data_IF_873698848910
#
_entry.id   IF_873698848910
#
_cell.length_a   1.000
_cell.length_b   1.000
_cell.length_c   1.000
_cell.angle_alpha   90.00
_cell.angle_beta   90.00
_cell.angle_gamma   90.00
#
_symmetry.space_group_name_H-M   'P 1'
#
loop_
_entity.id
_entity.type
_entity.pdbx_description
1 polymer ?
#
# COMPACT_ATOMS: atom_id res chain seq x y z
N UNK A 1 1.12 -9.88 45.97
CA UNK A 1 1.92 -8.58 46.62
C UNK A 1 1.76 -7.75 45.78
N UNK A 2 1.15 -6.52 45.85
CA UNK A 2 1.66 -5.13 44.99
C UNK A 2 2.10 -5.28 44.18
N UNK A 3 3.53 -5.37 44.28
CA UNK A 3 4.86 -5.01 43.44
C UNK A 3 4.95 -6.32 42.27
N UNK A 4 4.37 -7.25 42.25
CA UNK A 4 3.99 -8.27 41.27
C UNK A 4 3.59 -8.00 40.73
N UNK A 5 2.29 -7.25 40.93
CA UNK A 5 1.19 -6.85 40.34
C UNK A 5 1.92 -5.64 39.28
N UNK A 6 2.55 -4.81 40.29
CA UNK A 6 3.13 -3.46 38.99
C UNK A 6 3.91 -4.02 38.19
N UNK A 7 4.95 -5.09 38.26
CA UNK A 7 5.91 -5.50 37.68
C UNK A 7 4.66 -6.43 35.97
N UNK A 8 3.52 -7.19 36.62
CA UNK A 8 2.82 -8.06 35.43
C UNK A 8 2.25 -6.64 34.90
N UNK A 9 1.83 -5.37 35.03
CA UNK A 9 1.34 -4.22 34.40
C UNK A 9 2.44 -3.44 33.98
N UNK A 10 3.70 -3.62 34.43
CA UNK A 10 4.40 -2.89 33.23
C UNK A 10 5.17 -4.37 32.11
N UNK A 11 5.18 -5.41 32.55
CA UNK A 11 5.57 -5.90 31.72
C UNK A 11 4.33 -6.49 30.56
N UNK A 12 3.91 -6.09 30.90
CA UNK A 12 1.95 -6.49 29.84
C UNK A 12 2.15 -4.53 28.80
N UNK A 13 2.15 -3.66 29.62
CA UNK A 13 2.24 -2.15 29.02
C UNK A 13 3.36 -2.24 28.27
N UNK A 14 5.07 -3.01 28.18
CA UNK A 14 5.74 -3.05 27.35
C UNK A 14 5.56 -3.73 26.35
N UNK A 15 4.60 -5.02 26.26
CA UNK A 15 4.19 -6.11 25.32
C UNK A 15 3.53 -5.36 24.85
N UNK A 16 2.36 -4.52 25.10
CA UNK A 16 1.47 -3.75 24.64
C UNK A 16 2.12 -2.78 23.46
N UNK A 17 3.10 -2.13 23.92
CA UNK A 17 4.08 -1.14 23.45
C UNK A 17 4.75 -1.51 22.33
N UNK A 18 5.49 -2.43 22.40
CA UNK A 18 6.37 -3.25 21.31
C UNK A 18 5.39 -3.75 20.20
N UNK A 19 4.08 -4.52 20.80
CA UNK A 19 3.19 -4.35 19.83
C UNK A 19 2.68 -3.19 18.99
N UNK A 20 2.68 -2.50 19.79
CA UNK A 20 1.74 -1.27 19.45
C UNK A 20 2.53 -0.47 18.29
N UNK A 21 4.25 -0.30 17.65
CA UNK A 21 5.12 0.14 17.49
C UNK A 21 5.23 -1.12 16.44
N UNK A 22 5.29 -2.13 16.50
CA UNK A 22 5.52 -3.08 15.51
C UNK A 22 4.05 -3.43 14.89
N UNK A 23 3.23 -3.40 15.59
CA UNK A 23 1.88 -4.24 14.85
C UNK A 23 1.10 -2.91 14.04
N UNK A 24 1.25 -1.13 14.69
CA UNK A 24 0.90 -0.10 14.27
C UNK A 24 1.38 0.11 12.92
N UNK A 25 2.99 -0.61 12.55
CA UNK A 25 3.04 0.05 11.78
C UNK A 25 2.57 -1.22 10.28
N UNK A 26 2.79 -2.34 10.94
CA UNK A 26 1.58 -3.32 9.69
C UNK A 26 -0.08 -3.14 9.57
N UNK A 27 -0.64 -2.77 10.97
CA UNK A 27 -1.96 -3.18 11.11
C UNK A 27 -2.24 -1.49 10.35
N UNK A 28 -1.52 -0.86 10.56
CA UNK A 28 -1.69 0.83 9.77
C UNK A 28 -2.12 0.96 8.03
N UNK A 29 -1.23 -0.45 8.01
CA UNK A 29 -1.23 -0.72 6.23
C UNK A 29 -2.34 -1.52 5.57
N UNK A 30 -3.39 -2.86 7.04
CA UNK A 30 -4.05 -3.65 6.60
C UNK A 30 -5.38 -2.48 6.72
N UNK A 31 -5.49 -2.10 7.74
CA UNK A 31 -7.26 -1.69 8.40
C UNK A 31 -7.15 0.06 7.83
N UNK A 32 -6.01 0.86 7.50
CA UNK A 32 -6.45 2.18 6.98
C UNK A 32 -6.64 1.67 5.72
N UNK A 33 -8.13 1.84 5.44
CA UNK A 33 -8.40 2.92 4.26
C UNK A 33 -7.22 3.64 3.83
N UNK A 34 -6.38 3.79 3.96
CA UNK A 34 -5.58 5.08 3.08
C UNK A 34 -5.57 4.85 1.55
N UNK A 35 -6.51 5.83 1.39
CA UNK A 35 -6.40 6.36 -0.10
C UNK A 35 -4.52 5.81 -0.56
N UNK A 36 -5.08 5.09 -1.31
CA UNK A 36 -3.57 4.45 -2.09
C UNK A 36 -3.34 5.91 -2.93
N UNK A 37 -2.43 6.29 -2.40
CA UNK A 37 -1.64 7.82 -2.83
C UNK A 37 -0.25 7.82 -3.57
N UNK A 38 0.21 6.46 -3.83
CA UNK A 38 1.37 6.37 -4.40
C UNK A 38 1.30 5.94 -6.00
N UNK A 39 2.60 6.22 -6.79
CA UNK A 39 1.94 6.52 -8.69
C UNK A 39 1.86 4.75 -8.79
N UNK A 40 1.96 4.09 -7.78
CA UNK A 40 1.57 2.64 -8.02
C UNK A 40 -0.21 2.10 -8.77
N UNK A 41 -0.94 3.60 -8.64
CA UNK A 41 -2.44 2.99 -8.84
C UNK A 41 -2.80 4.05 -10.61
N UNK A 42 -3.28 3.53 -11.37
CA UNK A 42 -3.82 4.33 -12.33
C UNK A 42 -4.85 5.42 -12.09
N UNK A 43 -5.54 5.37 -10.97
CA UNK A 43 -6.28 5.69 -10.05
C UNK A 43 -5.70 6.49 -8.67
N UNK A 44 -4.43 6.70 -8.86
CA UNK A 44 -3.82 7.62 -8.11
C UNK A 44 -3.59 9.29 -8.33
N UNK A 45 -3.60 10.06 -7.41
CA UNK A 45 -3.83 11.64 -7.84
C UNK A 45 -2.51 11.95 -9.13
N UNK A 46 -0.89 10.83 -8.79
CA UNK A 46 -0.35 11.13 -9.61
C UNK A 46 -0.56 10.63 -11.02
N UNK A 47 -0.65 9.48 -11.15
CA UNK A 47 -1.21 8.89 -12.76
C UNK A 47 -2.45 10.06 -13.42
N UNK A 48 -3.30 10.28 -12.55
CA UNK A 48 -4.23 11.35 -12.80
C UNK A 48 -4.10 12.44 -13.53
N UNK A 49 -3.12 13.37 -13.10
CA UNK A 49 -2.20 14.41 -12.84
C UNK A 49 -1.92 14.00 -14.65
N UNK A 50 -1.32 13.29 -15.08
CA UNK A 50 -0.69 12.89 -16.45
C UNK A 50 -1.79 12.96 -17.56
N UNK A 51 -1.68 13.79 -18.48
CA UNK A 51 -2.06 13.63 -19.52
C UNK A 51 -2.77 12.36 -19.78
N UNK A 52 -3.65 12.22 -21.07
CA UNK A 52 -3.97 10.90 -21.24
C UNK A 52 -3.16 10.04 -21.98
N UNK A 53 -2.60 10.62 -23.27
CA UNK A 53 -1.43 9.72 -23.12
C UNK A 53 0.13 8.79 -23.12
N UNK A 54 0.43 10.23 -21.87
CA UNK A 54 1.15 9.93 -20.76
C UNK A 54 0.42 8.96 -19.73
N UNK A 55 -0.73 8.74 -19.37
CA UNK A 55 -1.64 7.89 -18.44
C UNK A 55 -1.54 6.60 -19.16
N UNK A 56 -1.54 6.42 -20.59
CA UNK A 56 -1.61 5.51 -21.32
C UNK A 56 0.02 4.38 -21.47
N UNK A 57 1.19 5.29 -21.58
CA UNK A 57 2.63 4.69 -21.61
C UNK A 57 2.79 4.29 -20.30
N UNK A 58 2.71 5.19 -19.29
CA UNK A 58 2.49 4.85 -17.95
C UNK A 58 1.79 3.06 -17.32
N UNK A 59 0.85 3.56 -17.84
CA UNK A 59 0.12 1.67 -17.44
C UNK A 59 0.41 0.59 -18.04
N UNK A 60 1.06 0.82 -19.38
CA UNK A 60 1.90 -0.20 -20.47
C UNK A 60 3.77 -0.49 -20.02
N UNK A 61 3.78 0.55 -19.49
CA UNK A 61 5.31 0.46 -18.87
C UNK A 61 5.13 -0.24 -17.02
N UNK A 62 3.91 0.05 -16.68
CA UNK A 62 3.88 -1.00 -15.22
C UNK A 62 3.23 -2.32 -15.54
N UNK A 63 2.33 -2.41 -16.78
CA UNK A 63 2.08 -3.96 -17.25
C UNK A 63 3.63 -4.37 -17.42
N UNK A 64 4.45 -3.95 -18.18
CA UNK A 64 5.62 -4.26 -18.78
C UNK A 64 6.59 -4.97 -17.65
N UNK A 65 6.87 -4.01 -16.50
CA UNK A 65 7.63 -4.30 -15.03
C UNK A 65 6.93 -5.52 -14.12
N UNK A 66 5.88 -5.49 -14.55
CA UNK A 66 4.88 -6.74 -13.76
C UNK A 66 5.37 -8.20 -14.91
N UNK A 67 5.12 -7.99 -15.38
CA UNK A 67 5.75 -9.51 -16.64
C UNK A 67 7.10 -9.88 -16.73
N UNK A 68 8.03 -8.73 -16.83
CA UNK A 68 9.04 -8.98 -16.38
C UNK A 68 9.63 -9.27 -15.27
N UNK A 69 9.26 -8.90 -14.10
CA UNK A 69 9.28 -9.25 -12.94
C UNK A 69 8.32 -10.69 -12.36
N UNK A 70 7.69 -11.16 -12.84
CA UNK A 70 6.77 -12.41 -13.24
C UNK A 70 5.84 -12.52 -12.05
N UNK A 71 5.30 -10.70 -11.56
CA UNK A 71 4.20 -10.91 -10.77
C UNK A 71 2.85 -11.38 -11.50
N UNK A 72 2.37 -11.91 -10.77
CA UNK A 72 1.07 -12.45 -11.87
C UNK A 72 -0.33 -12.61 -10.81
N UNK A 73 -1.44 -12.36 -11.28
CA UNK A 73 -2.68 -11.74 -10.28
C UNK A 73 -3.20 -12.71 -9.92
N UNK A 74 -2.95 -14.06 -10.23
CA UNK A 74 -3.09 -15.37 -9.92
C UNK A 74 -2.45 -15.40 -8.41
N UNK A 75 -1.48 -15.20 -8.19
CA UNK A 75 -0.51 -15.62 -6.99
C UNK A 75 -1.01 -14.70 -5.68
N UNK A 76 -1.70 -13.34 -6.23
CA UNK A 76 -2.97 -12.71 -5.15
C UNK A 76 -4.15 -13.51 -4.78
N UNK A 77 -4.69 -14.20 -6.09
CA UNK A 77 -5.66 -14.82 -5.26
C UNK A 77 -5.47 -16.22 -4.75
N UNK A 78 -4.20 -16.68 -4.88
CA UNK A 78 -3.71 -18.06 -4.09
C UNK A 78 -3.64 -17.45 -2.82
N UNK A 79 -2.83 -15.92 -2.72
CA UNK A 79 -2.50 -16.09 -1.43
C UNK A 79 -4.07 -15.60 -0.43
N UNK A 80 -4.68 -14.87 -1.11
CA UNK A 80 -6.15 -15.11 -0.28
C UNK A 80 -6.54 -16.11 0.09
N UNK A 81 -6.66 -17.47 -0.66
CA UNK A 81 -6.98 -18.49 -0.44
C UNK A 81 -6.21 -19.30 0.70
N UNK A 82 -5.26 -19.11 0.64
CA UNK A 82 -4.30 -19.59 1.43
C UNK A 82 -4.77 -18.77 3.35
N UNK A 83 -4.78 -17.72 3.32
CA UNK A 83 -5.26 -16.89 4.03
C UNK A 83 -6.73 -17.92 4.44
N UNK A 84 -7.27 -18.03 3.73
CA UNK A 84 -8.94 -18.18 4.02
C UNK A 84 -8.78 -19.87 4.95
N UNK A 85 -8.05 -20.79 3.65
CA UNK A 85 -7.73 -21.89 4.42
C UNK A 85 -7.45 -21.93 5.92
N UNK A 86 -6.42 -21.19 5.87
CA UNK A 86 -6.01 -21.06 7.77
C UNK A 86 -6.62 -20.75 8.63
N UNK A 87 -7.73 -19.32 8.49
CA UNK A 87 -8.64 -19.07 9.02
C UNK A 87 -9.93 -20.10 9.48
N UNK A 88 -9.99 -21.35 8.36
CA UNK A 88 -10.95 -22.32 8.68
C UNK A 88 -10.56 -23.62 9.10
N UNK A 89 -8.84 -23.51 9.44
CA UNK A 89 -8.23 -24.72 10.04
C UNK A 89 -8.81 -24.15 11.73
N UNK A 90 -8.65 -25.76 12.27
CA UNK A 90 -9.31 -25.81 13.67
C UNK A 90 -7.94 -26.73 14.33
N UNK A 91 -6.93 -26.99 15.39
CA UNK A 91 -7.25 -25.43 15.55
C UNK A 91 -7.01 -23.79 15.01
N UNK A 92 -6.55 -23.26 15.00
CA UNK A 92 -6.10 -22.24 13.77
C UNK A 92 -4.39 -21.78 14.35
N UNK A 93 -3.93 -21.86 13.24
CA UNK A 93 -2.32 -21.74 13.03
C UNK A 93 -2.16 -20.11 13.25
N UNK A 94 -1.42 -19.58 14.20
CA UNK A 94 -1.62 -18.20 14.03
C UNK A 94 -0.39 -17.96 13.54
N UNK A 95 1.08 -19.37 13.58
CA UNK A 95 2.49 -18.66 13.02
C UNK A 95 2.19 -18.69 11.40
N UNK A 96 1.31 -19.47 11.25
CA UNK A 96 0.90 -19.74 9.57
C UNK A 96 0.20 -18.18 9.15
N UNK A 97 -0.86 -18.19 10.10
CA UNK A 97 -1.72 -16.94 9.31
C UNK A 97 -0.69 -15.72 8.93
N UNK A 98 0.41 -15.58 10.16
CA UNK A 98 1.32 -14.09 9.94
C UNK A 98 1.95 -14.47 8.97
N UNK A 99 2.14 -15.62 8.53
CA UNK A 99 3.32 -15.52 7.42
C UNK A 99 2.67 -15.28 6.21
N UNK A 100 1.51 -15.88 5.96
CA UNK A 100 0.64 -15.60 4.64
C UNK A 100 0.41 -14.15 4.25
N UNK A 101 -0.06 -13.76 5.70
CA UNK A 101 -0.56 -12.12 5.63
C UNK A 101 0.56 -11.38 5.12
N UNK A 102 1.96 -12.05 6.23
CA UNK A 102 3.36 -10.81 5.41
C UNK A 102 3.82 -11.33 3.72
N UNK A 103 3.38 -12.38 3.53
CA UNK A 103 3.78 -12.88 2.01
C UNK A 103 3.28 -12.02 0.85
N UNK A 104 1.88 -11.42 1.23
CA UNK A 104 0.90 -10.83 0.34
C UNK A 104 1.14 -9.51 1.01
N UNK A 105 1.59 -8.59 2.16
CA UNK A 105 2.42 -7.61 2.21
C UNK A 105 3.51 -7.46 1.39
N UNK A 106 4.17 -8.18 1.28
CA UNK A 106 5.71 -8.38 0.55
C UNK A 106 5.36 -8.04 -0.95
N UNK A 107 4.33 -8.99 -1.50
CA UNK A 107 3.82 -9.10 -3.10
C UNK A 107 3.42 -7.79 -3.31
N UNK A 108 2.45 -7.02 -2.85
CA UNK A 108 2.32 -5.50 -2.37
C UNK A 108 2.95 -4.55 -2.59
N UNK A 109 4.23 -4.43 -1.58
CA UNK A 109 5.06 -3.47 -1.38
C UNK A 109 5.84 -4.22 -2.99
N UNK A 110 6.21 -5.12 -3.65
CA UNK A 110 6.87 -5.52 -4.91
C UNK A 110 6.46 -4.38 -5.76
N UNK A 111 4.83 -5.16 -5.98
CA UNK A 111 4.42 -4.35 -7.40
C UNK A 111 4.27 -2.30 -7.15
N UNK A 112 3.99 -2.02 -5.71
CA UNK A 112 4.28 -0.30 -5.57
C UNK A 112 5.69 0.01 -6.44
N UNK A 113 6.83 -0.79 -5.69
CA UNK A 113 7.58 -0.15 -5.96
C UNK A 113 8.27 0.23 -7.61
N UNK A 114 7.77 -1.21 -8.03
CA UNK A 114 8.13 -1.35 -9.87
C UNK A 114 6.56 -0.41 -10.68
N UNK A 115 5.57 0.12 -9.72
CA UNK A 115 4.96 1.08 -10.73
C UNK A 115 5.90 2.53 -10.53
N UNK A 116 6.13 2.64 -9.16
CA UNK A 116 6.71 3.79 -8.99
C UNK A 116 7.84 4.29 -9.59
N UNK A 117 8.74 3.09 -9.56
CA UNK A 117 10.33 2.81 -10.61
C UNK A 117 9.45 3.71 -11.85
N UNK A 118 8.36 2.70 -12.65
CA UNK A 118 8.36 3.37 -14.18
C UNK A 118 7.54 4.89 -13.94
N UNK A 119 6.73 5.22 -12.60
CA UNK A 119 6.47 6.57 -12.37
C UNK A 119 6.92 7.69 -12.62
N UNK A 120 8.60 7.29 -11.95
CA UNK A 120 10.00 8.00 -11.85
C UNK A 120 10.47 7.87 -13.32
N UNK A 121 10.82 7.29 -14.05
CA UNK A 121 11.36 7.47 -15.19
C UNK A 121 10.38 8.41 -16.18
N UNK A 122 8.87 7.83 -16.33
CA UNK A 122 8.50 8.64 -16.57
C UNK A 122 8.87 10.32 -16.71
N UNK A 123 8.38 11.04 -15.49
CA UNK A 123 8.93 12.26 -14.69
C UNK A 123 10.15 12.47 -14.62
N UNK A 124 11.33 11.82 -15.11
CA UNK A 124 12.32 12.39 -15.25
C UNK A 124 13.03 12.56 -16.46
N UNK A 125 11.98 11.90 -17.38
CA UNK A 125 12.54 11.95 -18.99
C UNK A 125 11.29 13.35 -20.05
N UNK A 126 10.40 13.88 -18.70
CA UNK A 126 9.90 15.43 -18.33
C UNK A 126 10.56 16.55 -18.97
N UNK A 127 10.67 17.43 -19.86
CA UNK A 127 11.08 18.39 -20.10
C UNK A 127 11.03 19.16 -18.64
N UNK A 128 11.91 21.01 -18.59
CA UNK A 128 11.34 21.30 -17.34
C UNK A 128 10.17 22.18 -17.77
N UNK A 129 9.47 22.15 -18.35
CA UNK A 129 8.44 23.07 -18.32
C UNK A 129 7.09 21.84 -18.39
N UNK A 130 7.21 20.85 -19.05
CA UNK A 130 6.75 19.69 -18.99
C UNK A 130 6.03 19.37 -17.18
N UNK A 131 7.16 19.21 -16.96
CA UNK A 131 7.55 18.77 -14.99
C UNK A 131 6.37 20.09 -14.00
N UNK A 132 6.76 21.65 -14.81
CA UNK A 132 5.91 22.29 -13.86
C UNK A 132 4.36 21.99 -14.68
N UNK A 133 4.17 21.86 -15.63
CA UNK A 133 3.00 21.53 -15.78
C UNK A 133 1.94 20.68 -15.41
N UNK A 134 2.78 19.77 -15.03
CA UNK A 134 2.59 18.22 -14.35
C UNK A 134 2.22 18.84 -13.29
N UNK A 135 3.25 19.17 -12.47
CA UNK A 135 3.03 19.39 -10.97
C UNK A 135 1.83 20.33 -10.94
N UNK A 136 1.41 21.85 -11.43
CA UNK A 136 0.40 22.31 -11.55
C UNK A 136 -0.78 21.65 -11.62
N UNK A 137 -0.80 20.11 -12.64
CA UNK A 137 -1.93 19.32 -12.30
C UNK A 137 -2.03 18.70 -11.37
N UNK A 138 -1.05 18.03 -10.95
CA UNK A 138 -0.82 17.18 -9.90
C UNK A 138 -1.57 17.77 -8.36
N UNK A 139 -1.46 19.54 -8.17
CA UNK A 139 -1.63 20.43 -7.12
C UNK A 139 -3.42 20.02 -7.23
N UNK A 140 -4.13 20.34 -8.42
CA UNK A 140 -5.32 20.80 -8.68
C UNK A 140 -6.12 19.22 -8.53
N UNK A 141 -5.40 18.05 -8.92
CA UNK A 141 -5.96 16.71 -8.42
C UNK A 141 -6.00 16.68 -7.34
N UNK A 142 -5.41 16.88 -6.18
CA UNK A 142 -5.00 16.69 -4.74
C UNK A 142 -5.91 17.68 -4.18
N UNK A 143 -6.33 18.94 -4.82
CA UNK A 143 -6.85 19.90 -4.12
C UNK A 143 -8.79 19.74 -4.26
N UNK A 144 -9.08 18.84 -5.61
CA UNK A 144 -10.50 18.25 -6.05
C UNK A 144 -10.55 16.72 -5.06
N UNK A 145 -9.38 16.41 -4.42
CA UNK A 145 -9.71 15.04 -3.81
C UNK A 145 -10.20 15.48 -2.20
N UNK A 146 -9.43 16.40 -2.02
CA UNK A 146 -9.75 17.04 -0.45
C UNK A 146 -10.93 17.47 -0.12
N UNK A 147 -11.61 18.01 -1.57
CA UNK A 147 -12.97 19.29 -1.33
C UNK A 147 -14.25 17.71 -1.62
N UNK A 148 -13.56 16.41 -2.26
CA UNK A 148 -15.03 15.31 -1.72
C UNK A 148 -14.82 14.47 -0.93
N UNK A 149 -13.88 14.29 -0.02
CA UNK A 149 -13.48 13.65 0.94
C UNK A 149 -14.50 14.10 2.35
N UNK A 150 -13.80 15.84 2.09
CA UNK A 150 -14.78 16.82 3.03
C UNK A 150 -16.52 16.36 2.90
N UNK A 151 -16.82 16.60 1.72
CA UNK A 151 -18.71 16.31 1.44
C UNK A 151 -18.98 15.46 1.72
N UNK A 152 -18.57 14.21 1.98
CA UNK A 152 -19.05 12.41 2.13
C UNK A 152 -19.15 12.39 3.58
N UNK A 153 -18.38 13.23 4.65
CA UNK A 153 -18.45 13.31 6.17
C UNK A 153 -19.78 14.22 6.43
N UNK A 154 -20.49 14.50 5.45
CA UNK A 154 -21.63 15.40 6.38
C UNK A 154 -22.94 14.48 5.53
#
# INVERSE_FOLDING_TARGET
SWRLRLLLIGSLGLNLLVFGVVGGATIGHFWGGERRTGPDHVGSPYARALDPQDRRALGKAIRQAYRAAEIDREADRRGYERVIAVLRSAPLDRDLLLREVQAQATNGARRRDLAELAWLEKVVAMSDAQRADYADQLEETVRRQGHKGAKKRE
#
